data_IF_362394737427
#
_entry.id   IF_362394737427
#
_cell.length_a   1.000
_cell.length_b   1.000
_cell.length_c   1.000
_cell.angle_alpha   90.00
_cell.angle_beta   90.00
_cell.angle_gamma   90.00
#
_symmetry.space_group_name_H-M   'P 1'
#
loop_
_entity.id
_entity.type
_entity.pdbx_description
1 polymer ?
#
# COMPACT_ATOMS: atom_id res chain seq x y z
N UNK A 1 28.09 0.11 3.99
CA UNK A 1 26.79 -0.69 3.48
C UNK A 1 25.15 0.26 3.89
N UNK A 2 25.53 0.64 5.54
CA UNK A 2 23.92 1.43 5.31
C UNK A 2 24.74 2.76 5.71
N UNK A 3 25.79 3.00 6.07
CA UNK A 3 26.61 4.20 6.89
C UNK A 3 26.87 5.20 5.50
N UNK A 4 27.60 4.01 4.76
CA UNK A 4 27.44 4.83 3.37
C UNK A 4 26.48 5.51 2.75
N UNK A 5 25.64 4.52 2.92
CA UNK A 5 24.38 5.26 2.30
C UNK A 5 23.47 6.33 2.69
N UNK A 6 23.54 6.88 4.12
CA UNK A 6 23.55 7.70 4.87
C UNK A 6 24.68 9.37 4.61
N UNK A 7 25.51 8.51 4.60
CA UNK A 7 26.80 10.04 3.85
C UNK A 7 26.60 9.84 2.25
N UNK A 8 25.96 9.42 1.14
CA UNK A 8 25.83 9.51 0.15
C UNK A 8 24.15 10.31 -0.36
N UNK A 9 23.25 10.39 0.86
CA UNK A 9 21.84 10.94 0.97
C UNK A 9 21.98 12.00 1.21
N UNK A 10 23.02 12.10 2.87
CA UNK A 10 22.83 13.45 3.12
C UNK A 10 23.34 14.59 2.04
N UNK A 11 24.01 13.95 0.60
CA UNK A 11 24.46 15.39 0.23
C UNK A 11 23.47 16.51 -0.29
N UNK A 12 22.25 15.60 -0.01
CA UNK A 12 20.85 15.85 -1.02
C UNK A 12 20.13 17.13 0.11
N UNK A 13 19.75 18.14 -0.30
CA UNK A 13 18.54 18.80 0.69
C UNK A 13 17.57 17.90 0.38
N UNK A 14 17.17 18.42 1.84
CA UNK A 14 16.05 17.44 2.70
C UNK A 14 14.56 17.57 0.79
N UNK A 15 14.21 18.66 0.48
CA UNK A 15 13.38 18.37 -0.68
C UNK A 15 13.80 18.66 -2.08
N UNK A 16 14.60 17.71 -2.07
CA UNK A 16 14.96 17.13 -3.26
C UNK A 16 15.25 15.81 -2.92
N UNK A 17 14.92 15.12 -1.67
CA UNK A 17 14.29 13.66 -1.85
C UNK A 17 12.96 13.65 -1.70
N UNK A 18 12.57 12.21 -2.64
CA UNK A 18 11.37 11.84 -2.71
C UNK A 18 11.37 10.28 -2.35
N UNK A 19 10.28 10.13 -1.60
CA UNK A 19 10.25 8.77 -0.95
C UNK A 19 9.09 8.10 -1.66
N UNK A 20 9.59 6.29 -2.15
CA UNK A 20 8.08 5.76 -3.22
C UNK A 20 8.52 4.49 -1.85
N UNK A 21 7.02 3.60 -1.62
CA UNK A 21 6.71 2.42 -1.01
C UNK A 21 5.99 1.59 -0.93
N UNK A 22 5.86 0.73 -1.37
CA UNK A 22 5.04 0.04 -1.54
C UNK A 22 3.93 -0.72 -0.60
N UNK A 23 3.02 0.31 -0.63
CA UNK A 23 1.32 -0.59 0.10
C UNK A 23 0.40 -1.11 -0.12
N UNK A 24 0.21 -2.57 0.44
CA UNK A 24 -1.32 -3.49 -0.10
C UNK A 24 -2.01 -2.72 0.78
N UNK A 25 -3.70 -3.24 -0.12
CA UNK A 25 -4.60 -2.74 0.37
C UNK A 25 -5.62 -3.81 0.23
N UNK A 26 -6.47 -4.53 1.33
CA UNK A 26 -7.24 -5.12 0.51
C UNK A 26 -8.41 -4.96 1.27
N UNK A 27 -9.67 -4.91 0.31
CA UNK A 27 -11.26 -5.19 0.41
C UNK A 27 -11.51 -5.87 1.63
N UNK A 28 -11.19 -7.00 2.67
CA UNK A 28 -10.64 -8.21 3.43
C UNK A 28 -10.55 -7.16 4.34
N UNK A 29 -10.92 -6.35 5.09
CA UNK A 29 -10.79 -5.84 6.19
C UNK A 29 -11.87 -5.48 7.00
N UNK A 30 -12.54 -6.11 6.52
CA UNK A 30 -14.00 -5.75 7.32
C UNK A 30 -14.59 -5.64 8.48
N UNK A 31 -13.27 -6.65 9.05
CA UNK A 31 -13.13 -6.42 10.62
C UNK A 31 -13.43 -5.22 11.12
N UNK A 32 -12.82 -3.92 10.33
CA UNK A 32 -13.32 -2.32 11.11
C UNK A 32 -14.65 -1.63 10.72
N UNK A 33 -14.50 -2.87 9.52
CA UNK A 33 -16.72 -1.93 9.22
C UNK A 33 -17.09 -2.54 9.61
N UNK A 34 -17.47 -3.96 10.43
CA UNK A 34 -18.57 -4.79 10.72
C UNK A 34 -18.33 -5.49 12.02
N UNK A 35 -17.02 -5.32 12.89
CA UNK A 35 -16.81 -5.55 14.17
C UNK A 35 -18.04 -5.32 14.71
N UNK A 36 -18.92 -5.91 15.85
CA UNK A 36 -19.69 -5.78 16.49
C UNK A 36 -19.49 -6.04 17.86
N UNK A 37 -19.71 -5.57 18.78
CA UNK A 37 -19.41 -5.31 20.48
C UNK A 37 -20.54 -4.55 21.14
N UNK A 38 -20.86 -5.53 22.43
CA UNK A 38 -21.76 -4.41 23.33
C UNK A 38 -21.43 -3.33 24.01
N UNK A 39 -21.89 -2.26 24.04
CA UNK A 39 -21.89 -1.16 24.20
C UNK A 39 -20.99 -0.91 25.38
N UNK A 40 -19.65 -0.54 25.68
CA UNK A 40 -19.04 -0.19 26.03
C UNK A 40 -17.58 -1.46 26.39
N UNK A 41 -17.82 -2.33 25.41
CA UNK A 41 -16.80 -3.40 24.78
C UNK A 41 -15.92 -3.14 23.74
N UNK A 42 -15.05 -3.86 23.64
CA UNK A 42 -13.99 -4.01 22.51
C UNK A 42 -14.39 -5.08 21.52
N UNK A 43 -14.72 -4.81 20.47
CA UNK A 43 -15.03 -5.77 19.33
C UNK A 43 -13.57 -6.49 19.29
N UNK A 44 -13.65 -7.62 19.77
CA UNK A 44 -12.45 -8.55 19.18
C UNK A 44 -12.23 -9.48 18.36
N UNK A 45 -11.72 -9.51 17.36
CA UNK A 45 -11.59 -10.53 16.03
C UNK A 45 -10.48 -10.97 16.20
N UNK A 46 -10.67 -12.53 16.36
CA UNK A 46 -9.50 -13.74 16.34
C UNK A 46 -8.86 -14.37 15.23
N UNK A 47 -7.97 -13.46 14.51
CA UNK A 47 -7.60 -13.85 13.20
C UNK A 47 -5.99 -14.47 13.30
N UNK A 48 -5.70 -15.32 11.88
CA UNK A 48 -4.53 -15.66 12.11
C UNK A 48 -3.38 -15.34 11.54
N UNK A 49 -2.61 -14.14 11.84
CA UNK A 49 -1.80 -13.37 11.04
C UNK A 49 -0.50 -13.88 10.96
N UNK A 50 -0.17 -14.55 10.01
CA UNK A 50 0.82 -15.02 9.71
C UNK A 50 1.64 -14.28 8.13
N UNK A 51 2.98 -13.61 8.74
CA UNK A 51 3.82 -13.11 8.11
C UNK A 51 3.81 -13.55 7.10
N UNK A 52 4.29 -13.44 5.27
CA UNK A 52 4.07 -14.02 4.27
C UNK A 52 3.14 -14.51 3.71
N UNK A 53 2.14 -15.09 4.32
CA UNK A 53 0.87 -15.69 3.52
C UNK A 53 -0.19 -14.87 3.65
N UNK A 54 -0.48 -14.62 2.28
CA UNK A 54 -1.31 -14.07 1.82
C UNK A 54 -2.99 -14.44 1.51
N UNK A 55 -3.27 -14.42 3.43
CA UNK A 55 -4.96 -15.12 3.45
C UNK A 55 -5.82 -14.15 3.13
N UNK A 56 -7.01 -14.89 2.06
CA UNK A 56 -7.86 -15.12 1.95
C UNK A 56 -8.97 -15.06 2.96
N UNK A 57 -9.66 -14.29 3.01
CA UNK A 57 -10.85 -14.75 3.95
C UNK A 57 -11.98 -15.02 3.18
N UNK A 58 -12.05 -16.61 3.03
CA UNK A 58 -13.06 -16.96 2.09
C UNK A 58 -14.37 -17.30 3.49
N UNK A 59 -15.24 -16.06 3.40
CA UNK A 59 -16.66 -16.56 4.32
C UNK A 59 -17.21 -17.36 2.93
N UNK A 60 -17.40 -18.67 3.31
CA UNK A 60 -18.01 -19.40 2.80
C UNK A 60 -19.96 -18.83 2.98
N UNK A 61 -20.47 -18.00 2.14
CA UNK A 61 -21.68 -17.49 1.77
C UNK A 61 -22.28 -19.35 1.58
N UNK A 62 -22.97 -19.50 3.05
CA UNK A 62 -24.19 -20.40 2.71
C UNK A 62 -25.55 -20.34 1.88
N UNK A 63 -25.38 -19.22 0.91
CA UNK A 63 -26.52 -19.07 0.17
C UNK A 63 -26.11 -18.51 -1.86
N UNK A 64 -25.31 -19.58 -2.39
CA UNK A 64 -24.50 -19.32 -3.61
C UNK A 64 -23.71 -19.98 -3.77
N UNK A 65 -23.69 -20.32 -5.05
CA UNK A 65 -22.71 -21.19 -5.18
C UNK A 65 -21.03 -20.88 -4.88
N UNK A 66 -20.30 -21.64 -4.98
CA UNK A 66 -19.60 -21.95 -3.88
C UNK A 66 -18.21 -21.30 -4.89
N UNK A 67 -17.87 -20.09 -5.93
CA UNK A 67 -16.74 -19.67 -6.76
C UNK A 67 -16.85 -17.93 -6.14
N UNK A 68 -15.63 -17.69 -6.15
CA UNK A 68 -15.36 -15.99 -6.42
C UNK A 68 -15.76 -15.25 -5.38
N UNK A 69 -15.34 -15.60 -4.28
CA UNK A 69 -14.90 -14.09 -3.30
C UNK A 69 -13.21 -13.82 -3.95
N UNK A 70 -13.53 -13.34 -5.22
CA UNK A 70 -12.32 -12.53 -5.86
C UNK A 70 -11.98 -11.33 -5.00
N UNK A 71 -10.45 -11.89 -4.38
CA UNK A 71 -10.26 -10.96 -3.41
C UNK A 71 -9.36 -9.66 -3.97
N UNK A 72 -10.35 -8.48 -4.34
CA UNK A 72 -9.45 -7.63 -4.95
C UNK A 72 -8.69 -6.80 -4.35
N UNK A 73 -7.19 -6.84 -4.40
CA UNK A 73 -5.94 -6.89 -3.53
C UNK A 73 -5.78 -5.36 -4.91
N UNK A 74 -5.79 -4.46 -3.74
CA UNK A 74 -5.13 -3.20 -4.25
C UNK A 74 -3.89 -2.76 -3.87
N UNK A 75 -2.65 -2.56 -5.09
CA UNK A 75 -1.36 -2.01 -4.43
C UNK A 75 -1.41 -0.95 -4.31
N UNK A 76 -0.76 0.25 -4.02
CA UNK A 76 -1.39 1.58 -3.86
C UNK A 76 0.85 1.76 -3.63
N UNK A 77 1.09 2.68 -4.69
CA UNK A 77 2.40 3.49 -4.77
C UNK A 77 2.55 4.91 -4.23
N UNK A 78 2.41 5.46 -3.52
CA UNK A 78 2.10 6.67 -2.89
C UNK A 78 3.78 7.31 -3.30
N UNK A 79 3.66 8.21 -3.40
CA UNK A 79 5.33 9.56 -3.44
C UNK A 79 5.27 10.26 -2.71
N UNK A 80 5.77 10.26 -2.23
CA UNK A 80 6.01 11.21 -0.64
C UNK A 80 7.17 12.10 -1.03
N UNK A 81 6.77 13.58 -0.64
CA UNK A 81 7.99 14.70 -1.01
C UNK A 81 8.04 15.42 0.75
N UNK A 82 8.83 16.37 1.28
CA UNK A 82 8.44 17.93 2.30
C UNK A 82 7.29 18.19 2.60
N UNK A 83 6.29 18.26 1.10
CA UNK A 83 5.21 19.01 0.81
C UNK A 83 4.16 18.05 0.44
N UNK A 84 3.82 16.58 1.04
CA UNK A 84 2.50 15.91 1.06
C UNK A 84 3.24 14.83 -0.33
N UNK A 85 2.12 14.30 -0.48
CA UNK A 85 1.94 12.96 -1.15
C UNK A 85 1.78 14.10 -2.90
N UNK A 86 2.94 13.59 -3.92
CA UNK A 86 3.41 14.10 -4.93
C UNK A 86 2.12 13.70 -6.11
N UNK A 87 2.42 12.01 -5.97
CA UNK A 87 1.61 11.57 -6.88
C UNK A 87 1.59 10.15 -6.29
N UNK A 88 0.58 9.26 -6.67
CA UNK A 88 -0.14 7.83 -6.07
C UNK A 88 -0.61 7.20 -7.25
N UNK A 89 -0.26 5.64 -7.64
CA UNK A 89 -0.80 4.76 -7.96
C UNK A 89 -1.02 3.80 -7.62
N UNK A 90 -2.57 3.40 -7.76
CA UNK A 90 -3.19 2.10 -7.64
C UNK A 90 -3.95 1.06 -8.66
N UNK A 91 -3.42 -0.09 -8.13
CA UNK A 91 -3.53 -1.15 -9.04
C UNK A 91 -3.56 -2.04 -8.45
N UNK A 92 -4.81 -2.97 -9.47
CA UNK A 92 -5.38 -4.03 -8.48
C UNK A 92 -4.15 -5.53 -9.01
N UNK A 93 -3.95 -6.55 -7.94
CA UNK A 93 -2.70 -6.96 -7.71
C UNK A 93 -1.69 -6.07 -7.39
N UNK A 94 -0.39 -6.69 -7.82
CA UNK A 94 0.92 -6.28 -6.97
C UNK A 94 1.64 -5.60 -8.46
N UNK A 95 2.74 -4.30 -8.09
CA UNK A 95 3.38 -4.23 -9.06
C UNK A 95 4.22 -5.34 -9.92
N UNK A 96 4.23 -5.05 -11.17
CA UNK A 96 5.60 -5.87 -11.91
C UNK A 96 6.59 -4.85 -12.23
N UNK A 97 7.42 -4.86 -12.96
CA UNK A 97 9.18 -3.83 -13.40
C UNK A 97 8.14 -3.55 -14.09
N UNK A 98 7.72 -3.32 -15.16
CA UNK A 98 6.80 -3.00 -16.41
C UNK A 98 5.43 -1.66 -16.09
N UNK A 99 4.84 -2.07 -15.38
CA UNK A 99 4.04 -1.19 -14.28
C UNK A 99 5.02 -0.32 -13.59
N UNK A 100 5.83 -0.71 -12.74
CA UNK A 100 7.00 0.59 -12.21
C UNK A 100 7.36 1.27 -12.86
N UNK A 101 8.12 0.59 -13.99
CA UNK A 101 8.75 1.46 -14.65
C UNK A 101 7.65 3.10 -15.42
N UNK A 102 6.23 2.13 -15.57
CA UNK A 102 5.51 3.37 -15.96
C UNK A 102 5.02 4.12 -15.26
N UNK A 103 4.83 3.53 -13.90
CA UNK A 103 4.73 4.72 -12.52
C UNK A 103 6.00 5.31 -12.37
N UNK A 104 7.21 4.94 -12.54
CA UNK A 104 8.32 6.12 -12.53
C UNK A 104 7.94 6.80 -13.67
N UNK A 105 7.87 6.87 -15.10
CA UNK A 105 7.65 8.11 -16.03
C UNK A 105 6.76 8.78 -15.97
N UNK A 106 5.05 8.62 -15.05
CA UNK A 106 4.57 9.14 -14.89
C UNK A 106 4.83 10.26 -13.83
N UNK A 107 5.35 9.74 -12.67
CA UNK A 107 5.89 10.48 -11.53
C UNK A 107 6.70 11.39 -12.10
N UNK A 108 7.57 11.44 -12.85
CA UNK A 108 8.46 12.46 -13.07
C UNK A 108 8.03 13.85 -13.60
N UNK A 109 6.51 13.32 -14.44
CA UNK A 109 6.45 14.68 -14.66
C UNK A 109 5.36 15.55 -13.88
N UNK A 110 4.89 15.11 -12.97
CA UNK A 110 4.98 15.52 -11.46
C UNK A 110 6.07 16.04 -10.83
N UNK A 111 7.03 15.36 -10.92
CA UNK A 111 8.50 15.98 -10.09
C UNK A 111 8.71 17.16 -10.80
N UNK A 112 9.11 18.37 -9.97
CA UNK A 112 9.88 19.87 -10.53
C UNK A 112 11.61 18.90 -11.26
N UNK A 113 11.87 19.13 -12.24
CA UNK A 113 13.38 18.58 -12.61
C UNK A 113 14.27 19.78 -11.81
N UNK A 114 14.58 20.95 -11.22
CA UNK A 114 15.20 21.06 -10.18
C UNK A 114 14.98 22.48 -9.26
N UNK A 115 15.18 22.96 -8.37
CA UNK A 115 15.13 24.64 -8.09
C UNK A 115 15.63 25.00 -8.76
N UNK A 116 15.11 26.03 -9.00
CA UNK A 116 16.31 27.42 -9.44
C UNK A 116 16.86 28.86 -8.31
#
# INVERSE_FOLDING_TARGET
KREEYFVSIGKYQPGQLVFVDESAVDRCTPARRYGWARSGQQARMHGHFVHGARYVISTKCSRGNSADLHLFRHSLLPTLSLDGILYTQIVEGSFTGESFLNFVLNLLEHMQPFLA
#
